data_IF_261389550356
#
_entry.id   IF_261389550356
#
_cell.length_a   1.000
_cell.length_b   1.000
_cell.length_c   1.000
_cell.angle_alpha   90.00
_cell.angle_beta   90.00
_cell.angle_gamma   90.00
#
_symmetry.space_group_name_H-M   'P 1'
#
loop_
_entity.id
_entity.type
_entity.pdbx_description
1 polymer ?
#
# COMPACT_ATOMS: atom_id res chain seq x y z
N UNK A 1 3.13 -18.54 1.63
CA UNK A 1 4.32 -16.67 2.18
C UNK A 1 2.84 -15.98 2.34
N UNK A 2 2.46 -15.30 3.72
CA UNK A 2 0.99 -14.41 3.41
C UNK A 2 1.73 -13.11 3.46
N UNK A 3 1.45 -11.95 2.34
CA UNK A 3 2.20 -10.99 1.84
C UNK A 3 1.20 -10.38 2.59
N UNK A 4 2.20 -9.12 3.73
CA UNK A 4 1.33 -7.93 4.39
C UNK A 4 0.60 -7.11 3.08
N UNK A 5 -0.37 -6.32 3.26
CA UNK A 5 -0.91 -5.41 2.47
C UNK A 5 -1.31 -4.32 2.62
N UNK A 6 -1.22 -3.34 1.90
CA UNK A 6 -1.70 -1.72 2.19
C UNK A 6 -2.67 -1.38 1.09
N UNK A 7 -4.35 -1.39 1.57
CA UNK A 7 -5.27 -1.22 0.42
C UNK A 7 -5.58 0.43 0.62
N UNK A 8 -5.43 0.88 -0.80
CA UNK A 8 -5.58 2.48 -1.19
C UNK A 8 -6.82 2.69 -1.14
N UNK A 9 -7.49 3.75 -0.64
CA UNK A 9 -8.61 5.00 -0.37
C UNK A 9 -8.96 4.37 -2.31
N UNK A 10 -10.11 4.47 -2.80
CA UNK A 10 -10.65 4.34 -3.90
C UNK A 10 -10.08 6.00 -4.67
N UNK A 11 -9.66 5.76 -5.28
CA UNK A 11 -8.80 7.27 -6.31
C UNK A 11 -7.71 7.77 -5.98
N UNK A 12 -7.39 6.83 -4.87
CA UNK A 12 -5.70 6.67 -4.29
C UNK A 12 -4.34 6.38 -4.72
N UNK A 13 -4.80 5.27 -5.91
CA UNK A 13 -3.94 4.95 -6.48
C UNK A 13 -2.98 5.38 -7.52
N UNK A 14 -3.63 6.88 -8.26
CA UNK A 14 -3.17 7.73 -8.92
C UNK A 14 -1.66 8.23 -9.06
N UNK A 15 -1.09 8.74 -7.68
CA UNK A 15 0.07 9.04 -7.33
C UNK A 15 1.26 7.46 -7.76
N UNK A 16 0.65 6.49 -6.97
CA UNK A 16 1.57 5.23 -7.39
C UNK A 16 1.53 4.55 -8.59
N UNK A 17 0.32 4.58 -9.74
CA UNK A 17 0.28 4.17 -11.15
C UNK A 17 1.50 5.55 -11.96
N UNK A 18 1.38 6.41 -11.41
CA UNK A 18 2.33 7.64 -11.87
C UNK A 18 3.70 7.62 -11.01
N UNK A 19 4.25 6.64 -10.59
CA UNK A 19 5.42 6.08 -9.72
C UNK A 19 6.04 7.62 -8.83
N UNK A 20 4.93 7.80 -8.14
CA UNK A 20 5.68 8.86 -6.71
C UNK A 20 5.81 7.94 -5.63
N UNK A 21 7.09 8.28 -5.18
CA UNK A 21 7.54 7.09 -4.49
C UNK A 21 6.52 6.69 -3.41
N UNK A 22 6.04 7.72 -2.88
CA UNK A 22 5.52 7.82 -1.33
C UNK A 22 3.91 7.34 -1.43
N UNK A 23 3.33 6.54 -0.37
CA UNK A 23 2.03 6.42 -0.09
C UNK A 23 1.98 7.01 1.08
N UNK A 24 1.20 8.07 1.50
CA UNK A 24 0.52 8.38 2.94
C UNK A 24 -0.30 7.96 3.20
N UNK A 25 -0.23 8.12 4.76
CA UNK A 25 -1.10 7.22 5.63
C UNK A 25 -2.71 8.05 5.29
N UNK A 26 -2.83 9.36 4.82
CA UNK A 26 -4.47 9.47 4.02
C UNK A 26 -4.52 8.77 3.14
N UNK A 27 -3.97 8.26 2.32
CA UNK A 27 -3.67 7.65 0.94
C UNK A 27 -4.84 5.75 1.45
N UNK A 28 -4.32 5.43 2.49
CA UNK A 28 -4.75 4.24 2.82
C UNK A 28 -6.05 4.17 3.67
N UNK A 29 -6.81 3.08 3.17
CA UNK A 29 -8.22 2.49 3.49
C UNK A 29 -7.80 1.76 4.62
N UNK A 30 -6.97 0.69 4.40
CA UNK A 30 -6.76 -0.82 5.18
C UNK A 30 -5.50 -1.40 5.38
N UNK A 31 -4.91 -1.73 6.68
CA UNK A 31 -3.63 -2.78 6.55
C UNK A 31 -4.24 -4.22 6.88
N UNK A 32 -3.83 -5.02 5.90
CA UNK A 32 -4.26 -6.24 6.27
C UNK A 32 -2.87 -7.15 6.76
N UNK A 33 -3.06 -7.45 7.85
CA UNK A 33 -1.92 -8.45 8.67
C UNK A 33 -1.11 -7.55 9.44
N UNK A 34 -0.02 -7.45 9.76
CA UNK A 34 0.46 -6.74 10.95
C UNK A 34 1.94 -6.53 10.69
N UNK A 35 2.06 -5.28 9.43
CA UNK A 35 3.20 -5.10 9.42
C UNK A 35 4.25 -4.41 10.32
N UNK A 36 5.80 -4.42 10.78
CA UNK A 36 6.48 -4.05 11.27
C UNK A 36 7.43 -2.54 10.75
N UNK A 37 7.27 -1.55 11.12
CA UNK A 37 8.76 -0.71 10.81
C UNK A 37 9.78 -1.37 10.10
N UNK A 38 9.86 -1.61 8.13
CA UNK A 38 10.84 -1.75 7.70
C UNK A 38 10.66 -3.01 6.84
N UNK A 39 9.30 -3.59 7.28
CA UNK A 39 8.77 -4.80 6.38
C UNK A 39 8.49 -4.23 4.79
N UNK A 40 8.46 -5.13 4.03
CA UNK A 40 8.21 -5.35 2.58
C UNK A 40 6.77 -5.39 2.57
N UNK A 41 6.04 -4.56 2.20
CA UNK A 41 3.96 -4.97 2.21
C UNK A 41 3.98 -4.02 0.22
N UNK A 42 2.64 -4.94 0.28
CA UNK A 42 2.65 -5.09 -1.51
C UNK A 42 0.82 -3.83 -1.16
N UNK A 43 1.36 -2.93 -1.89
CA UNK A 43 0.27 -1.95 -1.59
C UNK A 43 -0.63 -2.01 -3.18
N UNK A 44 -2.19 -2.14 -3.02
CA UNK A 44 -2.72 -2.67 -3.64
C UNK A 44 -4.41 -1.46 -4.24
N UNK A 45 -4.63 -1.18 -4.82
CA UNK A 45 -5.94 -0.97 -4.80
C UNK A 45 -7.31 -1.59 -4.21
N UNK A 46 -8.41 -0.79 -4.58
CA UNK A 46 -9.72 -1.15 -3.91
C UNK A 46 -10.15 -2.54 -4.08
N UNK A 47 -9.95 -2.70 -5.63
CA UNK A 47 -10.11 -3.89 -6.23
C UNK A 47 -9.09 -5.43 -5.87
N UNK A 48 -7.90 -4.96 -5.27
CA UNK A 48 -7.28 -5.80 -5.20
C UNK A 48 -5.66 -5.82 -6.17
N UNK A 49 -6.19 -5.71 -6.68
CA UNK A 49 -4.91 -5.36 -7.87
C UNK A 49 -3.64 -4.72 -7.08
N UNK A 50 -2.54 -5.22 -7.61
CA UNK A 50 -1.21 -5.21 -7.15
C UNK A 50 -0.75 -3.85 -8.32
N UNK A 51 -0.27 -2.82 -7.46
CA UNK A 51 0.29 -1.45 -7.79
C UNK A 51 1.76 -1.29 -7.39
N UNK A 52 2.63 -1.78 -6.23
CA UNK A 52 3.78 -1.53 -6.10
C UNK A 52 3.57 -2.69 -4.62
N UNK A 53 5.60 -2.22 -4.64
CA UNK A 53 5.96 -2.83 -3.16
C UNK A 53 6.92 -1.63 -2.47
N UNK A 54 6.46 -1.38 -1.11
CA UNK A 54 6.74 -0.34 -0.33
C UNK A 54 7.31 -1.03 0.61
N UNK A 55 8.25 -0.49 1.52
CA UNK A 55 8.79 -0.36 2.53
C UNK A 55 7.67 0.67 3.53
N UNK A 56 7.29 -0.79 5.20
CA UNK A 56 6.64 -0.09 6.02
C UNK A 56 6.58 1.16 6.73
N UNK A 57 6.20 2.30 6.89
CA UNK A 57 6.75 3.37 8.13
C UNK A 57 5.45 3.82 8.19
N UNK A 58 4.84 3.29 9.71
CA UNK A 58 4.01 3.73 10.74
C UNK A 58 3.90 5.06 10.83
#
# INVERSE_FOLDING_TARGET
>A
METTTLVLKPGREKPVLNRHPWVFSGAIARVSGSPTPGDVVEVVDVDGRSLAHAYYNP
#
